data_IF_666864606904
#
_entry.id   IF_666864606904
#
_cell.length_a   1.000
_cell.length_b   1.000
_cell.length_c   1.000
_cell.angle_alpha   90.00
_cell.angle_beta   90.00
_cell.angle_gamma   90.00
#
_symmetry.space_group_name_H-M   'P 1'
#
loop_
_entity.id
_entity.type
_entity.pdbx_description
1 polymer ?
#
# COMPACT_ATOMS: atom_id res chain seq x y z
N UNK A 1 12.47 4.87 -13.70
CA UNK A 1 11.58 4.58 -13.44
C UNK A 1 10.43 5.62 -13.07
N UNK A 2 8.84 5.14 -13.42
CA UNK A 2 7.70 6.44 -13.29
C UNK A 2 7.89 5.66 -11.50
N UNK A 3 7.07 6.68 -10.95
CA UNK A 3 7.20 6.49 -9.28
C UNK A 3 5.74 5.40 -9.22
N UNK A 4 5.94 4.67 -8.56
CA UNK A 4 4.80 3.66 -8.10
C UNK A 4 3.72 4.54 -7.50
N UNK A 5 2.41 4.64 -7.88
CA UNK A 5 1.05 5.40 -7.71
C UNK A 5 0.55 4.76 -6.27
N UNK A 6 1.04 3.69 -5.80
CA UNK A 6 0.70 3.40 -4.40
C UNK A 6 2.35 2.14 -3.76
N UNK A 7 2.67 3.03 -2.98
CA UNK A 7 3.58 1.84 -1.87
C UNK A 7 2.59 0.76 -0.87
N UNK A 8 2.92 0.20 -0.94
CA UNK A 8 2.64 -0.86 -0.06
C UNK A 8 3.19 -1.50 1.29
N UNK A 9 2.06 -0.82 1.95
CA UNK A 9 2.78 -1.41 3.95
C UNK A 9 2.63 -2.02 4.00
N UNK A 10 3.70 -3.00 4.65
CA UNK A 10 3.76 -4.31 5.06
C UNK A 10 3.43 -4.07 6.62
N UNK A 11 2.70 -4.91 7.34
CA UNK A 11 2.42 -5.19 8.66
C UNK A 11 3.39 -5.77 9.26
N UNK A 12 4.10 -5.60 10.83
CA UNK A 12 4.48 -6.29 11.48
C UNK A 12 3.55 -7.64 11.58
N UNK A 13 4.21 -8.65 12.16
CA UNK A 13 4.03 -9.95 12.30
C UNK A 13 4.90 -11.01 12.69
N UNK A 14 4.04 -11.72 13.58
CA UNK A 14 4.95 -12.92 14.48
C UNK A 14 6.06 -14.15 14.10
N UNK A 15 5.37 -14.21 12.85
CA UNK A 15 5.68 -15.34 12.01
C UNK A 15 6.21 -15.39 10.24
N UNK A 16 7.22 -16.16 9.95
CA UNK A 16 7.52 -15.98 8.75
C UNK A 16 6.64 -15.82 7.43
N UNK A 17 5.49 -17.12 8.03
CA UNK A 17 4.30 -17.60 7.28
C UNK A 17 3.52 -16.06 6.74
N UNK A 18 3.33 -15.95 7.89
CA UNK A 18 2.12 -14.57 7.44
C UNK A 18 2.94 -13.38 7.00
N UNK A 19 4.30 -13.23 7.04
CA UNK A 19 4.64 -12.18 6.07
C UNK A 19 4.94 -12.36 4.53
N UNK A 20 5.38 -13.68 4.23
CA UNK A 20 5.00 -14.46 3.05
C UNK A 20 3.52 -14.33 2.40
N UNK A 21 2.52 -14.61 3.35
CA UNK A 21 1.15 -14.35 2.45
C UNK A 21 1.32 -12.94 2.18
N UNK A 22 1.83 -11.64 2.83
CA UNK A 22 1.70 -10.28 2.46
C UNK A 22 2.06 -10.25 1.32
N UNK A 23 3.57 -10.88 0.69
CA UNK A 23 3.92 -10.24 -0.08
C UNK A 23 3.67 -10.84 -1.28
N UNK A 24 3.39 -12.65 -1.12
CA UNK A 24 2.32 -13.14 -1.85
C UNK A 24 1.13 -12.41 -2.28
N UNK A 25 0.29 -11.78 -1.53
CA UNK A 25 -1.09 -11.67 -1.94
C UNK A 25 -0.40 -10.43 -2.35
N UNK A 26 0.16 -9.16 -1.60
CA UNK A 26 0.65 -7.80 -2.88
C UNK A 26 1.56 -8.04 -4.24
N UNK A 27 2.03 -9.13 -4.39
CA UNK A 27 2.42 -9.11 -5.79
C UNK A 27 1.30 -9.70 -6.60
N UNK A 28 0.36 -10.83 -6.48
CA UNK A 28 -0.35 -11.11 -6.79
C UNK A 28 -1.90 -10.09 -7.35
N UNK A 29 -2.27 -9.07 -6.42
CA UNK A 29 -2.46 -7.59 -6.56
C UNK A 29 -1.79 -6.95 -7.01
N UNK A 30 -0.59 -6.98 -7.96
CA UNK A 30 -0.14 -6.03 -8.79
C UNK A 30 1.04 -4.85 -7.71
N UNK A 31 1.08 -5.15 -6.35
CA UNK A 31 1.84 -4.11 -5.98
C UNK A 31 3.47 -3.73 -6.06
N UNK A 32 3.79 -2.64 -7.09
CA UNK A 32 4.88 -2.39 -7.85
C UNK A 32 5.99 -1.57 -6.67
N UNK A 33 5.38 -1.20 -5.49
CA UNK A 33 6.24 -0.71 -4.33
C UNK A 33 6.10 -1.85 -3.07
N UNK A 34 6.82 -2.21 -1.85
CA UNK A 34 6.75 -2.31 -0.70
C UNK A 34 7.34 -1.68 0.43
N UNK A 35 6.55 -1.17 1.38
CA UNK A 35 7.44 -0.19 2.28
C UNK A 35 7.59 -1.06 3.56
N UNK A 36 8.92 -1.44 4.48
CA UNK A 36 9.12 -2.54 5.16
C UNK A 36 9.08 -1.75 6.52
N UNK A 37 8.33 -1.89 7.71
CA UNK A 37 8.14 -0.75 8.59
C UNK A 37 9.75 -1.44 9.74
N UNK A 38 10.21 -0.59 10.19
CA UNK A 38 11.32 -0.86 11.47
C UNK A 38 11.44 -1.77 12.02
N UNK A 39 10.13 -2.55 12.53
CA UNK A 39 9.59 -3.79 13.32
C UNK A 39 9.88 -5.10 12.29
N UNK A 40 10.22 -4.95 11.28
CA UNK A 40 10.31 -6.07 10.13
C UNK A 40 11.91 -5.79 9.37
N UNK A 41 12.84 -4.97 10.07
CA UNK A 41 13.87 -4.83 9.68
C UNK A 41 14.70 -6.05 9.65
N UNK A 42 14.81 -7.11 10.43
CA UNK A 42 15.74 -7.98 10.65
C UNK A 42 15.31 -8.93 9.90
N UNK A 43 13.89 -8.72 9.14
CA UNK A 43 14.09 -9.58 7.59
C UNK A 43 13.95 -9.26 6.28
N UNK A 44 14.66 -8.10 6.35
CA UNK A 44 14.48 -7.26 4.94
C UNK A 44 15.23 -7.92 4.07
N UNK A 45 16.15 -8.79 4.62
CA UNK A 45 17.20 -9.44 3.37
C UNK A 45 16.00 -10.71 3.36
N UNK A 46 15.72 -11.79 3.38
CA UNK A 46 14.83 -12.29 3.31
C UNK A 46 13.35 -11.53 2.60
N UNK A 47 13.14 -10.77 2.92
CA UNK A 47 12.23 -9.66 1.89
C UNK A 47 12.80 -9.90 0.56
N UNK A 48 13.29 -9.24 0.54
CA UNK A 48 14.49 -8.59 -0.59
C UNK A 48 14.69 -9.85 -1.64
N UNK A 49 14.92 -11.23 -1.40
CA UNK A 49 15.05 -12.51 -1.83
C UNK A 49 13.88 -12.64 -1.93
N UNK A 50 12.34 -12.90 -1.86
CA UNK A 50 11.47 -13.05 -2.35
C UNK A 50 10.44 -12.40 -2.82
N UNK A 51 10.83 -11.19 -3.33
CA UNK A 51 10.47 -9.82 -4.07
C UNK A 51 10.97 -10.28 -5.75
N UNK A 52 10.00 -10.33 -6.65
CA UNK A 52 10.21 -9.88 -7.79
C UNK A 52 11.22 -8.60 -8.55
N UNK A 53 12.07 -8.70 -9.39
CA UNK A 53 12.74 -8.11 -9.68
C UNK A 53 12.35 -6.80 -9.99
N UNK A 54 10.59 -6.94 -10.15
CA UNK A 54 9.58 -5.76 -10.71
C UNK A 54 9.24 -4.91 -9.32
N UNK A 55 9.60 -5.49 -8.50
CA UNK A 55 8.82 -4.75 -7.12
C UNK A 55 9.90 -4.03 -6.67
N UNK A 56 9.47 -2.59 -5.92
CA UNK A 56 10.50 -2.08 -4.81
C UNK A 56 10.44 -2.31 -3.93
N UNK A 57 11.86 -2.48 -2.97
CA UNK A 57 11.68 -2.14 -1.44
C UNK A 57 12.19 -0.96 -0.80
N UNK A 58 11.30 -0.77 -0.08
CA UNK A 58 11.54 0.63 0.55
C UNK A 58 11.80 0.65 2.22
N UNK A 59 12.88 0.82 2.75
CA UNK A 59 13.25 0.50 4.08
C UNK A 59 12.89 2.31 4.73
N UNK A 60 11.99 1.92 6.33
CA UNK A 60 11.62 3.18 7.01
C UNK A 60 13.19 3.21 7.53
N UNK A 61 13.95 2.66 7.65
CA UNK A 61 15.61 3.18 8.00
C UNK A 61 16.63 2.16 7.64
N UNK A 62 18.02 2.70 7.65
CA UNK A 62 19.11 1.85 7.00
C UNK A 62 19.13 0.58 7.23
N UNK A 63 19.46 -0.44 6.92
CA UNK A 63 19.57 -1.59 7.19
C UNK A 63 20.92 -1.91 6.84
N UNK A 64 21.92 -2.13 7.88
CA UNK A 64 23.15 -2.56 7.46
C UNK A 64 23.54 -3.76 6.64
N UNK A 65 24.42 -3.79 5.69
CA UNK A 65 25.08 -4.87 4.84
C UNK A 65 23.78 -5.36 3.99
N UNK A 66 22.64 -4.47 3.74
CA UNK A 66 21.77 -4.88 2.82
C UNK A 66 22.26 -4.04 0.97
N UNK A 67 22.11 -5.37 1.02
CA UNK A 67 22.38 -5.09 -0.98
C UNK A 67 21.45 -4.73 -1.79
N UNK A 68 20.88 -3.07 -1.23
CA UNK A 68 19.68 -2.48 -2.19
C UNK A 68 19.53 -2.46 -3.67
N UNK A 69 18.68 -2.70 -4.31
CA UNK A 69 18.50 -2.85 -6.17
C UNK A 69 18.67 -1.47 -6.19
N UNK A 70 18.87 -0.94 -7.99
CA UNK A 70 18.95 0.89 -8.57
C UNK A 70 17.05 1.59 -7.57
N UNK A 71 16.00 0.04 -7.81
CA UNK A 71 14.98 0.68 -7.52
C UNK A 71 14.76 1.07 -6.21
N UNK A 72 15.24 0.22 -5.49
CA UNK A 72 15.42 0.05 -3.74
C UNK A 72 15.22 1.11 -3.22
N UNK A 73 14.79 1.44 -1.83
CA UNK A 73 15.69 2.71 -1.45
C UNK A 73 14.91 2.35 0.51
N UNK A 74 15.58 3.83 0.99
CA UNK A 74 15.90 4.26 2.38
C UNK A 74 15.31 5.57 2.57
N UNK A 75 14.22 5.41 3.69
CA UNK A 75 13.99 6.62 4.36
C UNK A 75 15.05 7.27 5.06
N UNK A 76 15.24 8.57 4.84
CA UNK A 76 16.17 9.20 5.67
C UNK A 76 15.51 9.85 6.81
N UNK A 77 16.63 10.58 7.81
CA UNK A 77 16.23 11.48 9.14
C UNK A 77 15.46 12.79 8.51
N UNK A 78 15.70 13.32 7.52
CA UNK A 78 14.87 14.16 7.35
C UNK A 78 13.49 14.11 6.25
N UNK A 79 12.95 12.82 6.46
CA UNK A 79 11.53 13.04 5.29
C UNK A 79 11.70 12.38 4.21
N UNK A 80 13.02 12.19 3.83
CA UNK A 80 13.23 11.95 1.84
C UNK A 80 13.27 10.31 1.97
N UNK A 81 12.36 9.65 1.16
CA UNK A 81 12.82 8.67 0.36
C UNK A 81 14.34 8.60 -0.53
N UNK A 82 15.73 8.22 -0.37
CA UNK A 82 16.41 7.87 -1.14
C UNK A 82 16.55 6.08 -1.63
N UNK A 83 16.50 6.55 -3.25
CA UNK A 83 16.57 5.48 -3.93
C UNK A 83 18.21 5.05 -4.28
N UNK A 84 18.58 3.90 -4.85
CA UNK A 84 19.80 3.23 -4.78
C UNK A 84 20.59 3.96 -5.98
N UNK A 85 20.09 5.05 -6.88
CA UNK A 85 20.25 5.51 -8.05
C UNK A 85 20.09 6.92 -7.76
N UNK A 86 19.90 7.36 -6.81
CA UNK A 86 20.12 9.08 -5.87
C UNK A 86 18.89 9.88 -6.20
N UNK A 87 17.74 9.62 -6.81
CA UNK A 87 16.24 9.90 -6.86
C UNK A 87 15.74 10.01 -5.63
N UNK A 88 15.18 11.11 -5.22
CA UNK A 88 14.66 11.65 -4.14
C UNK A 88 13.16 11.83 -3.76
N UNK A 89 12.38 11.29 -3.17
CA UNK A 89 10.87 11.03 -2.66
C UNK A 89 10.95 11.91 -1.56
N UNK A 90 9.99 12.91 -1.65
CA UNK A 90 9.19 13.49 -0.48
C UNK A 90 8.57 12.93 0.18
N UNK A 91 8.16 12.94 1.43
CA UNK A 91 6.73 12.37 1.85
C UNK A 91 5.81 13.57 1.82
N UNK A 92 4.63 13.76 1.47
CA UNK A 92 3.81 14.96 1.33
C UNK A 92 3.24 15.34 2.94
N UNK A 93 3.38 16.67 3.17
CA UNK A 93 3.24 17.51 4.36
C UNK A 93 1.82 18.32 4.14
N UNK A 94 1.30 18.70 2.65
CA UNK A 94 0.47 19.47 2.78
C UNK A 94 0.00 19.34 1.13
N UNK A 95 -1.14 19.48 0.75
CA UNK A 95 -1.78 19.20 0.11
C UNK A 95 -1.78 19.77 -1.03
N UNK A 96 -1.11 19.70 -2.16
CA UNK A 96 -0.20 20.63 -3.18
C UNK A 96 1.13 20.41 -3.48
N UNK A 97 1.92 19.93 -2.80
CA UNK A 97 3.27 19.79 -2.52
C UNK A 97 3.82 18.45 -3.02
N UNK A 98 3.15 17.67 -4.08
CA UNK A 98 3.27 17.18 -4.93
C UNK A 98 4.14 15.51 -4.65
N UNK A 99 4.14 15.58 -3.02
CA UNK A 99 5.18 14.82 -2.15
C UNK A 99 4.29 13.14 -2.65
N UNK A 100 4.94 12.07 -1.66
CA UNK A 100 4.10 10.63 -1.76
C UNK A 100 3.08 10.82 -0.12
N UNK A 101 2.09 11.10 -0.47
CA UNK A 101 1.17 10.71 0.53
C UNK A 101 1.44 10.09 1.24
N UNK A 102 1.49 10.39 2.71
CA UNK A 102 1.51 9.36 3.92
C UNK A 102 0.42 8.38 4.60
N UNK A 103 0.60 7.38 5.06
CA UNK A 103 -0.38 6.57 5.05
C UNK A 103 -2.05 7.03 6.11
N UNK A 104 -1.64 8.19 6.89
CA UNK A 104 -2.81 8.51 7.69
C UNK A 104 -3.45 9.59 6.43
N UNK A 105 -2.95 10.08 5.03
CA UNK A 105 -3.60 10.60 4.36
C UNK A 105 -4.57 9.95 3.38
N UNK A 106 -4.65 8.59 3.30
CA UNK A 106 -5.52 7.77 2.54
C UNK A 106 -6.91 7.94 3.05
N UNK A 107 -7.25 8.59 4.35
CA UNK A 107 -9.10 8.51 4.46
C UNK A 107 -9.23 9.51 4.05
N UNK A 108 -8.45 10.98 3.39
CA UNK A 108 -8.64 11.85 3.05
C UNK A 108 -8.24 12.36 1.65
N UNK A 109 -8.23 11.01 0.82
CA UNK A 109 -7.90 11.02 -0.31
C UNK A 109 -8.21 11.50 -1.61
N UNK A 110 -9.99 11.97 -1.18
CA UNK A 110 -10.38 12.54 -2.19
C UNK A 110 -9.75 14.09 -2.59
N UNK A 111 -9.25 14.74 -1.10
CA UNK A 111 -8.67 16.09 -1.10
C UNK A 111 -7.13 16.33 -1.50
N UNK A 112 -6.57 15.18 -1.20
CA UNK A 112 -4.89 14.73 -1.43
C UNK A 112 -5.16 15.05 -3.24
N UNK A 113 -6.12 13.85 -4.04
CA UNK A 113 -6.37 13.30 -5.03
C UNK A 113 -6.69 14.90 -6.27
N UNK A 114 -7.57 15.58 -5.80
CA UNK A 114 -8.04 17.27 -5.91
C UNK A 114 -6.58 18.20 -5.78
N UNK A 115 -5.83 17.98 -5.04
CA UNK A 115 -4.70 18.68 -4.78
C UNK A 115 -3.55 18.06 -5.82
N UNK A 116 -3.80 16.98 -6.54
CA UNK A 116 -3.31 16.46 -7.82
C UNK A 116 -1.64 15.61 -6.95
N UNK A 117 -2.04 15.02 -6.12
CA UNK A 117 -1.17 13.52 -5.61
C UNK A 117 -2.07 12.52 -6.23
N UNK A 118 -0.57 11.85 -6.75
CA UNK A 118 -0.85 10.36 -7.66
C UNK A 118 -0.36 9.18 -7.29
N UNK A 119 0.78 9.64 -5.88
CA UNK A 119 1.61 8.62 -5.23
C UNK A 119 0.72 8.74 -3.45
N UNK A 120 0.88 7.40 -3.27
CA UNK A 120 0.13 7.05 -1.62
C UNK A 120 0.81 6.16 -1.37
N UNK A 121 0.92 5.68 0.54
CA UNK A 121 1.35 5.00 1.24
C UNK A 121 0.35 4.65 1.56
N UNK A 122 -0.38 3.20 1.76
CA UNK A 122 -1.16 2.60 2.12
C UNK A 122 -0.85 1.32 2.76
N UNK A 123 -1.47 0.96 3.55
CA UNK A 123 -1.53 -0.71 4.21
C UNK A 123 -1.67 -1.33 3.24
N UNK A 124 -1.01 -2.90 2.69
CA UNK A 124 -0.55 -3.75 1.69
C UNK A 124 -2.14 -4.63 1.55
N UNK A 125 -2.62 -4.53 2.59
CA UNK A 125 -4.18 -5.37 3.39
C UNK A 125 -5.34 -4.62 2.35
N UNK A 126 -5.15 -3.21 1.92
CA UNK A 126 -6.47 -1.97 1.41
C UNK A 126 -5.90 -1.98 -0.06
N UNK A 127 -4.52 -2.02 -0.43
CA UNK A 127 -3.85 -1.33 -1.45
C UNK A 127 -4.45 -1.73 -2.65
N UNK A 128 -5.33 -3.19 -2.79
CA UNK A 128 -5.96 -3.08 -4.14
C UNK A 128 -7.07 -2.26 -4.46
N UNK A 129 -7.72 -1.71 -3.34
CA UNK A 129 -9.10 -0.94 -3.07
C UNK A 129 -8.30 0.49 -3.53
N UNK A 130 -7.43 1.10 -2.65
CA UNK A 130 -7.01 2.38 -3.26
C UNK A 130 -6.47 2.00 -4.82
N UNK A 131 -5.72 1.62 -5.24
CA UNK A 131 -4.96 1.76 -6.63
C UNK A 131 -6.33 1.22 -7.80
N UNK A 132 -7.10 0.87 -7.43
CA UNK A 132 -8.61 0.44 -8.17
C UNK A 132 -9.19 2.45 -8.01
N UNK A 133 -8.97 2.74 -7.15
CA UNK A 133 -9.62 4.56 -7.20
C UNK A 133 -8.68 5.37 -7.60
N UNK A 134 -7.19 5.17 -7.35
CA UNK A 134 -6.40 6.09 -8.07
C UNK A 134 -6.54 5.66 -9.58
N UNK A 135 -6.76 4.83 -9.82
CA UNK A 135 -6.88 5.09 -11.47
C UNK A 135 -8.03 5.10 -12.03
N UNK A 136 -9.30 4.80 -11.39
CA UNK A 136 -10.69 5.35 -11.73
C UNK A 136 -10.35 7.17 -11.90
N UNK A 137 -10.03 7.50 -10.49
CA UNK A 137 -9.67 9.10 -10.49
C UNK A 137 -9.70 9.88 -11.78
N UNK A 138 -8.56 9.84 -12.63
CA UNK A 138 -8.15 10.23 -13.54
C UNK A 138 -9.62 10.08 -15.21
N UNK A 139 -10.41 8.94 -14.90
CA UNK A 139 -11.35 8.67 -15.39
C UNK A 139 -12.65 8.88 -15.59
N UNK A 140 -12.81 9.13 -14.05
CA UNK A 140 -14.49 9.55 -13.73
C UNK A 140 -13.99 9.79 -11.96
N UNK A 141 -13.70 10.87 -11.60
CA UNK A 141 -13.85 11.62 -10.31
C UNK A 141 -14.76 11.24 -9.62
N UNK A 142 -15.83 11.23 -10.06
CA UNK A 142 -17.82 11.14 -9.02
C UNK A 142 -17.61 9.34 -8.67
N UNK A 143 -17.16 8.79 -9.70
CA UNK A 143 -17.30 7.38 -9.40
C UNK A 143 -16.39 6.86 -8.22
N UNK A 144 -14.93 7.57 -8.55
CA UNK A 144 -13.95 7.62 -7.46
C UNK A 144 -14.49 7.93 -5.92
N UNK A 145 -15.08 9.03 -6.08
CA UNK A 145 -15.75 9.41 -4.78
C UNK A 145 -16.58 8.76 -3.88
N UNK A 146 -17.54 8.33 -4.95
CA UNK A 146 -18.62 6.70 -4.51
C UNK A 146 -18.29 5.58 -3.81
N UNK A 147 -17.01 5.01 -4.35
CA UNK A 147 -16.35 4.66 -3.77
C UNK A 147 -15.74 4.97 -2.54
N UNK A 148 -15.16 6.23 -2.76
CA UNK A 148 -14.23 6.64 -1.10
C UNK A 148 -15.39 7.20 -0.24
N UNK A 149 -16.47 7.21 -0.13
CA UNK A 149 -17.58 6.76 0.54
C UNK A 149 -18.22 5.76 1.52
N UNK A 150 -17.54 4.88 0.61
CA UNK A 150 -17.66 3.67 1.65
C UNK A 150 -16.20 3.29 2.05
N UNK A 151 -14.93 3.18 1.28
CA UNK A 151 -13.50 3.12 2.11
C UNK A 151 -12.96 4.08 3.19
N UNK A 152 -13.55 5.04 3.04
CA UNK A 152 -13.36 6.26 4.35
C UNK A 152 -13.37 5.73 5.19
N UNK A 153 -14.72 5.35 5.59
CA UNK A 153 -15.37 4.98 7.13
C UNK A 153 -14.57 3.90 7.71
N UNK A 154 -14.18 2.92 6.63
CA UNK A 154 -13.62 1.49 7.06
C UNK A 154 -11.96 2.26 7.13
N UNK A 155 -11.37 2.71 6.57
CA UNK A 155 -9.81 3.29 7.19
C UNK A 155 -10.13 3.78 8.34
N UNK A 156 -10.89 4.92 8.85
CA UNK A 156 -10.74 5.45 9.83
C UNK A 156 -11.49 4.44 11.00
N UNK A 157 -12.00 3.28 11.10
CA UNK A 157 -12.43 2.49 11.56
C UNK A 157 -11.23 1.18 12.15
N UNK A 158 -10.35 1.12 10.87
CA UNK A 158 -9.85 -0.19 11.12
C UNK A 158 -8.94 -0.11 12.38
N UNK A 159 -8.27 -1.49 12.35
CA UNK A 159 -7.46 -1.94 13.20
C UNK A 159 -6.33 -2.20 12.39
N UNK A 160 -5.63 -2.58 13.35
CA UNK A 160 -4.24 -3.37 13.00
C UNK A 160 -4.76 -4.89 12.98
N UNK A 161 -5.46 -5.61 13.60
CA UNK A 161 -5.88 -6.84 13.24
C UNK A 161 -6.80 -7.23 12.17
N UNK A 162 -7.40 -5.66 11.95
CA UNK A 162 -8.80 -5.63 10.96
C UNK A 162 -7.71 -6.14 9.69
N UNK A 163 -6.51 -5.23 9.00
CA UNK A 163 -5.68 -5.89 7.93
C UNK A 163 -5.71 -6.63 8.07
N UNK A 164 -4.85 -7.65 9.10
CA UNK A 164 -4.11 -8.55 9.08
C UNK A 164 -5.44 -9.93 8.89
N UNK A 165 -6.65 -9.67 9.23
CA UNK A 165 -7.30 -10.55 9.06
C UNK A 165 -8.22 -10.44 7.59
N UNK A 166 -7.84 -9.33 6.98
CA UNK A 166 -7.99 -9.57 5.27
C UNK A 166 -7.23 -10.37 4.47
N UNK A 167 -5.87 -10.60 4.79
CA UNK A 167 -4.90 -11.28 4.49
C UNK A 167 -5.80 -13.13 4.52
N UNK A 168 -6.30 -13.17 5.86
CA UNK A 168 -7.24 -14.02 5.80
C UNK A 168 -8.12 -14.66 5.22
N UNK A 169 -9.00 -13.73 5.13
CA UNK A 169 -10.25 -13.73 4.36
C UNK A 169 -10.30 -13.40 2.74
N UNK A 170 -8.83 -13.17 2.20
CA UNK A 170 -8.54 -13.69 0.96
C UNK A 170 -8.25 -15.05 0.61
N UNK A 171 -7.51 -15.87 1.43
CA UNK A 171 -6.94 -17.08 1.08
C UNK A 171 -8.42 -18.46 2.03
N UNK A 172 -9.02 -17.75 2.58
CA UNK A 172 -10.02 -18.55 3.26
C UNK A 172 -11.45 -17.99 3.33
N UNK A 173 -12.10 -17.44 1.99
CA UNK A 173 -13.32 -16.89 2.32
C UNK A 173 -14.41 -16.81 2.78
N UNK A 174 -14.74 -18.80 2.76
CA UNK A 174 -15.54 -19.43 3.65
C UNK A 174 -15.65 -19.45 5.57
N UNK A 175 -14.07 -18.53 6.14
CA UNK A 175 -14.25 -18.77 7.54
C UNK A 175 -15.43 -17.39 7.75
N UNK A 176 -15.41 -17.39 9.51
CA UNK A 176 -16.39 -16.19 9.68
C UNK A 176 -15.26 -15.14 9.59
N UNK A 177 -15.81 -13.72 9.53
CA UNK A 177 -15.14 -12.59 9.00
C UNK A 177 -16.03 -11.61 10.37
N UNK A 178 -14.84 -10.86 10.94
CA UNK A 178 -16.02 -9.51 11.15
C UNK A 178 -16.90 -8.76 10.49
N UNK A 179 -17.41 -7.80 10.84
CA UNK A 179 -17.96 -6.93 9.88
C UNK A 179 -17.54 -6.10 8.98
N UNK A 180 -16.42 -5.54 9.52
CA UNK A 180 -15.39 -4.39 8.91
C UNK A 180 -14.95 -5.48 7.69
N UNK A 181 -13.92 -6.58 7.92
CA UNK A 181 -13.61 -7.34 7.06
C UNK A 181 -14.59 -7.76 5.77
N UNK A 182 -15.61 -8.52 5.99
CA UNK A 182 -16.58 -8.42 4.83
C UNK A 182 -17.01 -7.25 4.53
N UNK A 183 -17.41 -6.09 5.20
CA UNK A 183 -17.39 -4.95 4.49
C UNK A 183 -16.31 -4.47 3.26
N UNK A 184 -14.82 -4.30 3.82
CA UNK A 184 -14.00 -4.48 3.40
C UNK A 184 -14.10 -5.22 2.00
N UNK A 185 -14.02 -6.59 1.74
CA UNK A 185 -13.85 -7.65 0.95
C UNK A 185 -15.20 -7.52 0.06
N UNK A 186 -16.46 -7.05 0.66
CA UNK A 186 -17.26 -6.61 -0.78
C UNK A 186 -17.62 -5.56 -0.92
N UNK A 187 -16.59 -4.39 -0.76
CA UNK A 187 -15.98 -3.36 -1.69
C UNK A 187 -14.92 -3.51 -2.28
N UNK A 188 -14.13 -4.28 -1.71
CA UNK A 188 -12.55 -4.87 -3.15
C UNK A 188 -13.37 -5.65 -4.28
N UNK A 189 -14.17 -6.65 -3.98
CA UNK A 189 -14.97 -7.59 -4.92
C UNK A 189 -15.71 -6.57 -5.98
N UNK A 190 -16.36 -5.43 -5.72
CA UNK A 190 -17.23 -4.32 -6.10
C UNK A 190 -16.15 -3.70 -7.27
N UNK A 191 -15.24 -3.30 -6.45
CA UNK A 191 -14.17 -2.53 -7.37
C UNK A 191 -13.45 -3.50 -8.54
N UNK A 192 -13.26 -4.86 -8.05
CA UNK A 192 -12.75 -5.29 -9.07
C UNK A 192 -13.46 -5.91 -10.41
N UNK A 193 -14.58 -6.26 -10.06
CA UNK A 193 -15.68 -6.29 -10.67
C UNK A 193 -16.36 -5.19 -12.21
N UNK A 194 -15.95 -3.77 -11.68
CA UNK A 194 -16.01 -2.72 -12.50
C UNK A 194 -14.87 -2.36 -13.06
N UNK A 195 -13.29 -2.69 -12.77
CA UNK A 195 -12.95 -3.13 -13.42
C UNK A 195 -12.22 -3.90 -14.57
N UNK A 196 -12.89 -5.33 -14.65
CA UNK A 196 -12.84 -5.99 -15.49
C UNK A 196 -14.12 -5.85 -16.90
N UNK A 197 -15.08 -5.07 -16.35
CA UNK A 197 -15.87 -4.71 -17.11
C UNK A 197 -15.60 -3.66 -18.37
N UNK A 198 -14.68 -2.95 -18.36
CA UNK A 198 -13.93 -1.95 -19.00
C UNK A 198 -12.42 -2.49 -19.80
#
# INVERSE_FOLDING_TARGET
MALPGIISCLHPVTTPAELARQLQQGQQTRAEAFWLPAALHDQAAAVLAALDDKSSLFLERPATGLPLRSHDGVMQEDGTLLLGNRQHLALAKEPGDGGLVPVNGLAEMADWLEAGHLHFCCSAAVQPVARAILNIWPLDPYLARHFLCSFTPLLCEATEADYLAVFQAREFPAMAQSDWVQAYMKLEKRLHRAYLDH
#
